data_IF_562435120327
#
_entry.id   IF_562435120327
#
_cell.length_a   1.000
_cell.length_b   1.000
_cell.length_c   1.000
_cell.angle_alpha   90.00
_cell.angle_beta   90.00
_cell.angle_gamma   90.00
#
_symmetry.space_group_name_H-M   'P 1'
#
loop_
_entity.id
_entity.type
_entity.pdbx_description
1 polymer ?
#
# COMPACT_ATOMS: atom_id res chain seq x y z
N UNK A 1 -42.14 51.99 -11.95
CA UNK A 1 -41.33 51.20 -12.27
C UNK A 1 -40.86 50.49 -11.14
N UNK A 2 -40.56 48.90 -11.67
CA UNK A 2 -40.09 47.79 -10.19
C UNK A 2 -39.36 48.02 -9.35
N UNK A 3 -39.37 47.94 -8.10
CA UNK A 3 -38.35 47.77 -6.93
C UNK A 3 -38.03 46.36 -7.03
N UNK A 4 -36.73 45.40 -7.18
CA UNK A 4 -36.30 44.61 -7.36
C UNK A 4 -35.31 44.60 -5.60
N UNK A 5 -36.37 43.72 -5.50
CA UNK A 5 -35.54 43.41 -3.91
C UNK A 5 -34.95 42.32 -4.23
N UNK A 6 -33.51 42.00 -4.26
CA UNK A 6 -31.93 41.00 -4.06
C UNK A 6 -32.53 40.14 -2.92
N UNK A 7 -33.04 39.29 -2.44
CA UNK A 7 -33.00 38.50 -1.46
C UNK A 7 -31.98 38.15 -1.46
N UNK A 8 -30.38 37.99 -0.46
CA UNK A 8 -29.36 37.62 -0.59
C UNK A 8 -29.54 35.65 0.13
N UNK A 9 -29.60 34.59 -0.85
CA UNK A 9 -29.60 33.69 0.20
C UNK A 9 -28.53 33.48 0.44
N UNK A 10 -27.73 33.46 1.77
CA UNK A 10 -26.93 33.00 2.29
C UNK A 10 -26.96 31.50 2.56
N UNK A 11 -26.78 30.56 2.13
CA UNK A 11 -26.38 29.79 1.93
C UNK A 11 -25.38 28.71 2.67
N UNK A 12 -25.53 28.65 3.75
CA UNK A 12 -25.03 28.14 4.97
C UNK A 12 -25.10 26.25 4.90
N UNK A 13 -23.63 26.30 3.89
CA UNK A 13 -23.20 25.02 4.11
C UNK A 13 -22.55 24.43 5.28
N UNK A 14 -23.26 24.01 5.99
CA UNK A 14 -23.28 23.27 7.19
C UNK A 14 -22.31 22.18 7.13
N UNK A 15 -20.69 22.34 7.21
CA UNK A 15 -19.38 21.63 7.22
C UNK A 15 -19.91 20.46 8.17
N UNK A 16 -21.02 19.52 7.96
CA UNK A 16 -20.79 18.56 9.05
C UNK A 16 -19.09 18.04 9.45
N UNK A 17 -19.17 17.92 9.93
CA UNK A 17 -18.02 17.52 10.78
C UNK A 17 -17.93 15.85 10.92
N UNK A 18 -17.36 15.47 10.10
CA UNK A 18 -17.52 14.03 9.85
C UNK A 18 -16.46 13.41 11.32
N UNK A 19 -17.53 13.04 12.18
CA UNK A 19 -16.48 12.58 13.35
C UNK A 19 -15.68 11.82 12.84
N UNK A 20 -14.32 11.60 13.04
CA UNK A 20 -13.75 10.61 12.96
C UNK A 20 -14.10 9.16 13.25
N UNK A 21 -14.65 8.17 12.64
CA UNK A 21 -14.92 6.72 13.42
C UNK A 21 -13.99 6.77 14.59
N UNK A 22 -14.53 6.24 15.36
CA UNK A 22 -13.98 5.43 16.14
C UNK A 22 -13.50 4.05 16.55
N UNK A 23 -12.66 3.34 16.77
CA UNK A 23 -12.35 1.99 16.64
C UNK A 23 -13.17 1.53 17.98
N UNK A 24 -13.72 0.63 17.84
CA UNK A 24 -13.90 -0.26 19.44
C UNK A 24 -12.59 -1.04 19.51
N UNK A 25 -12.92 -1.49 20.97
CA UNK A 25 -11.77 -2.25 21.35
C UNK A 25 -11.35 -3.45 21.15
N UNK A 26 -12.73 -4.19 19.95
CA UNK A 26 -12.27 -5.57 19.93
C UNK A 26 -11.98 -5.40 17.79
N UNK A 27 -11.44 -3.81 17.87
CA UNK A 27 -10.53 -3.96 16.68
C UNK A 27 -9.29 -4.66 16.39
N UNK A 28 -8.99 -4.82 15.40
CA UNK A 28 -7.68 -5.71 14.70
C UNK A 28 -7.01 -5.05 13.82
N UNK A 29 -6.13 -5.12 13.82
CA UNK A 29 -5.55 -4.09 12.45
C UNK A 29 -4.09 -6.05 11.85
N UNK A 30 -4.30 -5.78 10.86
CA UNK A 30 -3.04 -7.01 9.95
C UNK A 30 -2.46 -6.50 9.13
N UNK A 31 -1.24 -6.65 9.30
CA UNK A 31 -0.50 -6.87 7.51
C UNK A 31 -1.06 -8.42 7.09
N UNK A 32 -1.07 -7.87 5.34
CA UNK A 32 -1.41 -8.52 4.63
C UNK A 32 -0.64 -8.93 4.15
N UNK A 33 0.34 -10.41 3.65
CA UNK A 33 1.38 -10.54 2.62
C UNK A 33 1.07 -11.56 1.55
N UNK A 34 0.92 -11.67 0.26
CA UNK A 34 0.23 -12.42 -0.49
C UNK A 34 1.44 -12.86 -1.22
N UNK A 35 1.29 -14.26 -1.77
CA UNK A 35 2.35 -15.09 -2.62
C UNK A 35 2.16 -14.19 -3.71
N UNK A 36 3.20 -14.57 -4.56
CA UNK A 36 3.70 -14.52 -6.24
C UNK A 36 2.52 -15.01 -7.01
N UNK A 37 2.45 -14.67 -8.20
CA UNK A 37 1.51 -15.63 -9.75
C UNK A 37 2.25 -15.21 -10.56
N UNK A 38 1.34 -16.36 -11.21
CA UNK A 38 1.78 -16.09 -13.09
C UNK A 38 2.35 -14.89 -13.76
N UNK A 39 0.98 -14.09 -13.50
CA UNK A 39 0.91 -12.89 -14.22
C UNK A 39 2.02 -11.92 -14.03
N UNK A 40 2.31 -11.04 -14.60
CA UNK A 40 4.03 -10.48 -14.71
C UNK A 40 4.26 -9.49 -13.76
N UNK A 41 2.16 -8.60 -13.40
CA UNK A 41 2.20 -7.91 -12.46
C UNK A 41 2.09 -8.67 -11.09
N UNK A 42 2.34 -9.55 -11.24
CA UNK A 42 1.96 -10.42 -9.63
C UNK A 42 3.20 -11.33 -9.45
N UNK A 43 4.26 -11.01 -9.81
CA UNK A 43 5.47 -11.94 -9.68
C UNK A 43 6.09 -11.41 -8.59
N UNK A 44 6.22 -10.81 -8.09
CA UNK A 44 6.57 -10.56 -6.64
C UNK A 44 5.43 -10.67 -5.62
N UNK A 45 5.81 -10.35 -4.16
CA UNK A 45 5.11 -10.28 -2.75
C UNK A 45 4.85 -9.05 -2.87
N UNK A 46 3.16 -8.58 -2.80
CA UNK A 46 2.58 -7.92 -2.07
C UNK A 46 2.48 -7.31 -0.76
N UNK A 47 1.91 -6.72 -0.50
CA UNK A 47 0.99 -6.62 0.74
C UNK A 47 0.09 -5.25 1.14
N UNK A 48 -0.35 -5.59 2.26
CA UNK A 48 -1.85 -4.63 2.24
C UNK A 48 -2.21 -4.42 4.29
N UNK A 49 -2.50 -3.55 3.98
CA UNK A 49 -3.14 -3.45 5.92
C UNK A 49 -4.62 -3.48 5.63
N UNK A 50 -4.96 -4.64 6.40
CA UNK A 50 -6.65 -5.19 6.73
C UNK A 50 -6.74 -4.16 8.39
N UNK A 51 -7.72 -3.65 8.64
CA UNK A 51 -8.80 -3.44 9.31
C UNK A 51 -10.02 -3.95 9.93
N UNK A 52 -10.15 -4.74 11.10
CA UNK A 52 -11.36 -5.48 10.70
C UNK A 52 -11.66 -5.08 12.69
N UNK A 53 -12.91 -4.41 12.75
CA UNK A 53 -14.10 -3.84 13.41
C UNK A 53 -15.15 -4.34 13.49
N UNK A 54 -15.69 -5.86 14.01
CA UNK A 54 -17.13 -6.01 13.98
C UNK A 54 -17.83 -5.42 14.46
N UNK A 55 -17.70 -4.24 15.48
CA UNK A 55 -18.75 -3.63 16.14
C UNK A 55 -19.16 -2.23 15.25
N UNK A 56 -18.36 -1.91 14.42
CA UNK A 56 -18.62 -0.59 13.78
C UNK A 56 -19.11 -1.25 12.57
N UNK A 57 -18.91 -2.78 11.97
CA UNK A 57 -19.35 -3.44 10.39
C UNK A 57 -17.97 -2.92 9.69
N UNK A 58 -16.72 -2.86 10.22
CA UNK A 58 -15.47 -2.59 9.19
C UNK A 58 -14.62 -4.08 9.06
N UNK A 59 -14.52 -4.32 8.16
CA UNK A 59 -13.52 -5.23 7.52
C UNK A 59 -12.83 -5.05 5.76
N UNK A 60 -11.69 -4.16 6.00
CA UNK A 60 -11.44 -3.45 4.80
C UNK A 60 -10.40 -3.91 4.39
N UNK A 61 -9.32 -4.04 3.60
CA UNK A 61 -8.41 -4.00 2.93
C UNK A 61 -7.96 -2.74 2.62
N UNK A 62 -7.08 -2.06 3.24
CA UNK A 62 -6.14 -0.57 2.45
C UNK A 62 -5.14 -1.69 1.27
N UNK A 63 -5.59 -1.13 0.15
CA UNK A 63 -4.41 -1.71 -0.73
C UNK A 63 -3.02 -0.86 -1.32
N UNK A 64 -2.33 -0.32 -0.98
CA UNK A 64 -1.24 0.63 -1.72
C UNK A 64 -0.96 -0.53 -3.12
N UNK A 65 -1.21 0.11 -3.95
CA UNK A 65 -0.67 -0.85 -5.34
C UNK A 65 -1.81 -0.41 -6.57
N UNK A 66 -2.90 -0.16 -6.47
CA UNK A 66 -3.59 -0.41 -8.03
C UNK A 66 -3.10 0.71 -8.62
N UNK A 67 -3.68 0.57 -9.87
CA UNK A 67 -3.62 1.26 -11.39
C UNK A 67 -4.72 0.99 -12.08
N UNK A 68 -4.27 1.79 -13.28
CA UNK A 68 -4.56 1.92 -14.37
C UNK A 68 -4.18 1.71 -15.72
N UNK A 69 -4.48 0.42 -16.10
CA UNK A 69 -4.13 -0.25 -17.53
C UNK A 69 -4.70 0.87 -18.82
N UNK A 70 -5.84 1.26 -18.47
CA UNK A 70 -6.39 2.64 -19.18
C UNK A 70 -6.07 3.94 -19.13
N UNK A 71 -4.97 4.11 -18.71
CA UNK A 71 -4.40 5.52 -18.19
C UNK A 71 -3.38 6.11 -19.53
N UNK A 72 -3.77 7.03 -19.93
CA UNK A 72 -3.39 7.46 -20.79
C UNK A 72 -0.88 6.85 -20.82
N UNK A 73 -0.80 6.18 -21.79
CA UNK A 73 0.76 6.50 -22.26
C UNK A 73 1.26 5.34 -20.89
N UNK A 74 0.29 4.59 -20.53
CA UNK A 74 0.39 3.38 -19.21
C UNK A 74 2.05 2.62 -19.59
N UNK A 75 2.01 1.98 -20.59
CA UNK A 75 3.09 1.41 -20.92
C UNK A 75 4.47 2.02 -21.22
N UNK A 76 4.47 3.30 -21.69
CA UNK A 76 5.72 4.20 -21.45
C UNK A 76 5.64 4.41 -20.35
N UNK A 77 5.42 4.85 -19.66
CA UNK A 77 5.50 5.62 -18.50
C UNK A 77 5.55 4.25 -17.16
N UNK A 78 5.31 3.23 -17.35
CA UNK A 78 5.19 1.82 -16.91
C UNK A 78 6.89 1.52 -16.92
N UNK A 79 7.54 1.76 -18.52
CA UNK A 79 9.00 1.90 -18.62
C UNK A 79 9.95 2.80 -17.87
N UNK A 80 9.43 3.48 -17.66
CA UNK A 80 10.16 5.29 -17.68
C UNK A 80 10.69 5.33 -15.87
N UNK A 81 9.32 4.31 -15.34
CA UNK A 81 9.26 4.99 -13.55
C UNK A 81 8.19 6.03 -13.38
N UNK A 82 7.25 6.18 -13.73
CA UNK A 82 6.71 7.65 -14.30
C UNK A 82 4.85 6.83 -13.88
N UNK A 83 4.63 5.57 -13.42
CA UNK A 83 3.53 5.29 -12.87
C UNK A 83 2.99 6.09 -11.67
N UNK A 84 1.77 6.51 -11.64
CA UNK A 84 1.21 6.61 -10.34
C UNK A 84 -0.30 5.83 -10.50
N UNK A 85 0.00 5.31 -8.75
CA UNK A 85 -0.41 4.46 -8.18
C UNK A 85 -1.69 5.04 -7.24
N UNK A 86 -2.60 3.89 -6.72
CA UNK A 86 -3.40 4.88 -5.59
C UNK A 86 -3.73 3.41 -4.27
N UNK A 87 -3.68 4.35 -3.53
CA UNK A 87 -4.35 3.46 -2.31
C UNK A 87 -5.75 3.45 -2.31
N UNK A 88 -6.34 2.21 -2.57
CA UNK A 88 -7.97 1.97 -1.80
C UNK A 88 -8.06 1.40 -1.14
N UNK A 89 -9.17 1.69 -0.40
CA UNK A 89 -9.66 1.07 0.84
C UNK A 89 -11.01 0.37 0.41
N UNK A 90 -11.00 -1.28 0.32
CA UNK A 90 -12.21 -1.74 -0.03
C UNK A 90 -12.21 -3.07 0.60
N UNK A 91 -13.60 -3.94 0.61
CA UNK A 91 -14.00 -4.69 1.72
C UNK A 91 -12.78 -6.17 1.62
N UNK A 92 -12.40 -6.89 2.52
CA UNK A 92 -11.33 -7.42 3.12
C UNK A 92 -11.67 -8.73 2.16
N UNK A 93 -13.15 -9.18 1.83
CA UNK A 93 -13.37 -10.18 1.07
C UNK A 93 -13.30 -9.68 -0.49
N UNK A 94 -13.57 -8.79 -0.89
CA UNK A 94 -13.40 -8.50 -2.56
C UNK A 94 -11.44 -8.38 -3.11
N UNK A 95 -11.25 -8.31 -1.51
CA UNK A 95 -9.61 -8.48 -1.52
C UNK A 95 -9.36 -9.38 -1.63
N UNK A 96 -9.81 -10.58 -0.70
CA UNK A 96 -9.43 -12.34 -0.35
C UNK A 96 -9.69 -12.84 -1.93
N UNK A 97 -11.09 -12.57 -2.80
CA UNK A 97 -11.35 -13.10 -4.10
C UNK A 97 -10.39 -13.17 -4.89
N UNK A 98 -10.14 -11.56 -5.30
CA UNK A 98 -8.94 -11.79 -6.26
C UNK A 98 -7.66 -12.54 -6.05
N UNK A 99 -7.17 -12.56 -5.00
CA UNK A 99 -6.33 -14.20 -4.58
C UNK A 99 -6.33 -15.49 -4.82
N UNK A 100 -7.41 -15.44 -4.40
CA UNK A 100 -7.96 -17.12 -4.86
C UNK A 100 -8.75 -17.21 -6.21
N UNK A 101 -8.38 -16.37 -6.49
CA UNK A 101 -8.59 -16.35 -8.47
C UNK A 101 -7.40 -17.16 -9.16
N UNK A 102 -6.18 -16.29 -8.68
CA UNK A 102 -4.89 -16.88 -8.88
C UNK A 102 -4.09 -17.48 -8.33
N UNK A 103 -4.78 -18.46 -7.69
CA UNK A 103 -4.45 -19.32 -6.57
C UNK A 103 -3.44 -19.23 -5.63
N UNK A 104 -3.28 -17.97 -4.83
CA UNK A 104 -2.47 -17.39 -4.35
C UNK A 104 -2.68 -18.02 -2.86
N UNK A 105 -1.53 -17.98 -1.82
CA UNK A 105 -2.11 -17.61 -0.69
C UNK A 105 -1.46 -16.51 0.20
N UNK A 106 -2.01 -16.24 0.93
CA UNK A 106 -2.71 -14.47 1.62
C UNK A 106 -2.15 -15.03 3.07
N UNK A 107 -0.95 -14.53 3.73
CA UNK A 107 -0.96 -15.14 4.73
C UNK A 107 -1.32 -13.10 5.59
N UNK A 108 -1.90 -13.41 6.96
CA UNK A 108 -2.21 -12.55 7.96
C UNK A 108 -1.07 -12.73 9.10
N UNK A 109 -0.86 -11.19 9.37
CA UNK A 109 -0.03 -11.05 10.48
C UNK A 109 -0.79 -10.03 11.22
N UNK A 110 -1.76 -10.63 12.44
CA UNK A 110 -1.67 -9.31 13.33
C UNK A 110 -1.10 -8.54 14.13
N UNK A 111 -0.92 -7.71 14.28
CA UNK A 111 -0.26 -6.43 14.55
C UNK A 111 -0.77 -6.37 16.41
N UNK A 112 0.28 -6.47 17.65
CA UNK A 112 0.52 -6.01 18.34
C UNK A 112 0.34 -4.63 18.78
N UNK A 113 -0.78 -4.43 18.86
CA UNK A 113 -0.88 -2.73 18.69
C UNK A 113 -2.10 -1.92 20.04
N UNK A 114 -1.83 -1.46 20.73
CA UNK A 114 -2.44 -0.54 21.91
C UNK A 114 -4.04 0.10 20.73
N UNK A 115 -5.34 0.04 21.60
CA UNK A 115 -6.20 0.76 21.14
C UNK A 115 -5.70 2.03 20.28
N UNK A 116 -5.24 2.78 21.23
CA UNK A 116 -4.57 4.39 20.86
C UNK A 116 -3.69 3.94 19.40
N UNK A 117 -3.18 3.08 19.43
CA UNK A 117 -1.77 2.93 18.06
C UNK A 117 -3.09 2.44 16.85
N UNK A 118 -4.15 1.60 16.99
CA UNK A 118 -5.02 0.95 15.93
C UNK A 118 -5.52 2.30 15.66
N UNK A 119 -5.93 3.09 16.57
CA UNK A 119 -6.76 4.43 16.19
C UNK A 119 -5.98 5.04 15.12
N UNK A 120 -4.57 5.75 15.58
CA UNK A 120 -4.15 6.29 14.91
C UNK A 120 -3.65 6.12 13.62
N UNK A 121 -3.68 4.47 13.60
CA UNK A 121 -3.28 3.76 12.32
C UNK A 121 -4.33 4.29 11.25
N UNK A 122 -5.35 3.53 11.59
CA UNK A 122 -6.92 3.79 10.86
C UNK A 122 -7.16 5.31 10.37
N UNK A 123 -7.01 5.80 11.64
CA UNK A 123 -6.87 7.33 11.09
C UNK A 123 -6.26 7.62 9.80
N UNK A 124 -4.72 7.71 9.81
CA UNK A 124 -3.63 7.49 8.67
C UNK A 124 -4.37 6.98 7.77
N UNK A 125 -4.97 5.82 7.90
CA UNK A 125 -5.39 5.42 6.43
C UNK A 125 -6.51 5.42 5.35
N UNK A 126 -7.65 5.91 6.69
CA UNK A 126 -8.72 6.70 6.09
C UNK A 126 -8.16 8.13 5.42
N UNK A 127 -7.14 9.02 5.81
CA UNK A 127 -7.18 10.06 5.85
C UNK A 127 -6.12 9.48 4.02
N UNK A 128 -5.33 8.84 4.38
CA UNK A 128 -4.74 8.30 2.54
C UNK A 128 -5.80 8.29 1.52
N UNK A 129 -6.51 7.31 2.33
CA UNK A 129 -7.51 7.16 0.95
C UNK A 129 -8.42 8.05 0.39
N UNK A 130 -8.62 9.17 1.00
CA UNK A 130 -9.10 10.17 0.41
C UNK A 130 -8.90 11.06 -0.83
N UNK A 131 -9.67 11.13 -1.60
CA UNK A 131 -9.22 11.49 -3.50
C UNK A 131 -8.39 12.23 -3.36
N UNK A 132 -7.51 13.60 -2.99
CA UNK A 132 -6.57 14.35 -2.68
C UNK A 132 -5.19 13.45 -2.31
N UNK A 133 -5.57 12.29 -1.44
CA UNK A 133 -4.01 12.02 -0.91
C UNK A 133 -3.97 10.56 -1.17
N UNK A 134 -4.63 9.82 -1.90
CA UNK A 134 -4.64 8.22 -2.63
C UNK A 134 -3.51 8.10 -3.28
N UNK A 135 -3.08 9.51 -4.24
CA UNK A 135 -2.15 8.94 -5.56
C UNK A 135 -1.03 9.72 -5.23
N UNK A 136 -0.28 8.32 -5.91
CA UNK A 136 1.50 8.68 -5.65
C UNK A 136 2.07 8.14 -6.57
N UNK A 137 3.30 8.27 -6.70
CA UNK A 137 4.42 8.23 -7.81
C UNK A 137 5.08 6.49 -7.69
N UNK A 138 4.00 5.66 -8.00
CA UNK A 138 5.01 4.30 -8.07
C UNK A 138 6.10 4.31 -8.15
N UNK A 139 7.57 3.69 -7.39
CA UNK A 139 8.49 2.94 -7.51
C UNK A 139 8.98 1.64 -7.09
N UNK A 140 8.58 0.46 -7.80
CA UNK A 140 9.06 -0.56 -7.49
C UNK A 140 9.70 -1.22 -6.95
N UNK A 141 11.26 -0.29 -6.37
CA UNK A 141 12.48 -0.54 -5.47
C UNK A 141 11.98 0.29 -4.19
N UNK A 142 11.85 1.47 -4.24
CA UNK A 142 11.61 2.65 -3.37
C UNK A 142 10.33 2.88 -2.84
N UNK A 143 9.64 2.63 -3.47
CA UNK A 143 8.11 3.21 -3.52
C UNK A 143 6.92 2.49 -3.48
N UNK A 144 6.18 1.67 -2.58
CA UNK A 144 5.75 0.16 -3.44
C UNK A 144 4.89 -0.07 -2.35
N UNK A 145 4.19 -1.06 -2.26
CA UNK A 145 3.19 -1.37 -1.59
C UNK A 145 3.62 -2.01 -0.01
N UNK A 146 4.95 -2.49 -0.24
CA UNK A 146 5.29 -2.87 1.33
C UNK A 146 6.35 -1.88 1.94
N UNK A 147 6.25 -0.99 1.22
CA UNK A 147 7.24 0.18 2.03
C UNK A 147 6.41 1.20 2.22
N UNK A 148 5.45 1.51 1.31
CA UNK A 148 3.95 2.02 2.34
C UNK A 148 3.51 1.62 3.33
N UNK A 149 3.07 0.18 3.52
CA UNK A 149 2.66 -0.35 4.44
C UNK A 149 3.27 -0.48 5.93
N UNK A 150 4.72 -0.27 5.27
CA UNK A 150 5.75 -0.31 6.29
C UNK A 150 5.84 1.01 7.11
N UNK A 151 5.99 1.95 6.36
CA UNK A 151 6.21 3.11 6.56
C UNK A 151 5.03 4.38 7.33
N UNK A 152 3.75 3.59 6.89
CA UNK A 152 2.74 3.60 7.39
C UNK A 152 2.56 3.63 9.23
N UNK A 153 3.04 2.80 9.43
CA UNK A 153 3.24 1.59 10.40
C UNK A 153 4.36 2.22 11.47
N UNK A 154 5.49 2.19 11.03
CA UNK A 154 7.05 3.17 11.35
C UNK A 154 6.17 4.22 12.18
N UNK A 155 6.14 5.10 11.07
CA UNK A 155 5.75 6.80 11.62
C UNK A 155 4.09 6.70 13.27
N UNK A 156 3.34 5.52 13.15
CA UNK A 156 3.15 5.45 14.16
C UNK A 156 3.47 5.27 15.29
N UNK A 157 4.14 3.97 15.36
CA UNK A 157 5.45 3.21 16.13
C UNK A 157 6.13 4.48 16.76
N UNK A 158 6.69 5.17 15.60
CA UNK A 158 8.12 6.07 16.25
C UNK A 158 7.25 6.87 16.83
N UNK A 159 5.99 7.73 16.84
CA UNK A 159 5.59 9.08 17.59
C UNK A 159 5.23 8.30 18.78
N UNK A 160 5.00 7.15 19.06
CA UNK A 160 4.57 6.22 20.43
C UNK A 160 6.07 5.67 21.37
N UNK A 161 7.27 5.97 19.97
CA UNK A 161 8.46 5.74 20.79
C UNK A 161 9.17 3.90 21.11
N UNK A 162 8.29 3.67 20.05
CA UNK A 162 9.25 2.53 19.80
C UNK A 162 10.03 2.35 18.36
N UNK A 163 11.29 1.78 18.43
CA UNK A 163 11.77 1.19 17.43
C UNK A 163 11.48 -0.08 16.40
N UNK A 164 11.56 0.49 15.46
CA UNK A 164 10.90 -0.96 14.90
C UNK A 164 12.96 -1.38 14.18
N UNK A 165 13.00 -3.02 14.62
CA UNK A 165 13.96 -3.80 13.74
C UNK A 165 13.82 -4.41 13.06
N UNK A 166 14.71 -4.53 11.69
CA UNK A 166 14.69 -5.44 10.76
C UNK A 166 15.83 -6.38 10.83
N UNK A 167 15.37 -7.77 11.20
CA UNK A 167 16.22 -8.78 10.95
C UNK A 167 15.97 -9.65 9.67
N UNK A 168 16.70 -9.39 9.16
CA UNK A 168 17.30 -9.90 7.22
C UNK A 168 18.34 -10.62 7.08
N UNK A 169 18.46 -11.55 8.20
CA UNK A 169 19.86 -12.21 8.31
C UNK A 169 20.17 -13.16 7.55
N UNK A 170 19.00 -13.30 6.12
CA UNK A 170 19.22 -14.37 5.10
C UNK A 170 19.15 -13.97 3.42
N UNK A 171 19.13 -12.87 3.33
CA UNK A 171 18.55 -12.21 2.17
C UNK A 171 19.59 -11.55 0.92
N UNK A 172 19.14 -11.77 -0.13
CA UNK A 172 20.54 -11.32 -1.02
C UNK A 172 21.07 -9.86 -0.90
N UNK A 173 22.17 -9.56 -1.08
CA UNK A 173 22.98 -8.69 -0.27
C UNK A 173 23.17 -7.36 -2.15
N UNK A 174 22.52 -7.86 -2.90
CA UNK A 174 22.31 -6.50 -4.01
C UNK A 174 20.74 -7.00 -4.97
N UNK A 175 19.84 -6.00 -5.44
CA UNK A 175 18.69 -5.71 -6.28
C UNK A 175 18.56 -6.92 -7.16
N UNK A 176 19.95 -7.24 -7.92
CA UNK A 176 19.70 -8.41 -8.81
C UNK A 176 19.47 -9.64 -8.36
N UNK A 177 20.65 -9.84 -7.07
CA UNK A 177 19.99 -11.06 -6.44
C UNK A 177 18.83 -11.37 -5.77
N UNK A 178 17.97 -10.08 -5.18
CA UNK A 178 16.45 -10.29 -5.19
C UNK A 178 16.37 -10.53 -5.93
N UNK A 179 16.19 -9.77 -7.26
CA UNK A 179 15.01 -10.73 -8.40
C UNK A 179 15.05 -11.25 -8.77
N UNK A 180 16.12 -12.20 -8.93
CA UNK A 180 17.02 -13.61 -9.32
C UNK A 180 16.21 -14.76 -8.25
N UNK A 181 16.41 -14.24 -7.14
CA UNK A 181 15.08 -15.12 -6.03
C UNK A 181 13.58 -15.29 -6.59
N UNK A 182 12.83 -14.34 -7.04
CA UNK A 182 11.83 -14.27 -7.50
C UNK A 182 11.45 -14.94 -8.86
N UNK A 183 12.03 -14.62 -9.74
CA UNK A 183 12.11 -14.44 -11.61
C UNK A 183 12.78 -15.64 -11.46
N UNK A 184 14.46 -16.21 -10.76
CA UNK A 184 14.94 -17.22 -11.29
C UNK A 184 16.17 -16.29 -12.47
N UNK A 185 17.41 -17.23 -12.87
CA UNK A 185 18.67 -16.39 -13.38
C UNK A 185 17.71 -16.47 -15.25
N UNK A 186 18.01 -17.28 -15.36
CA UNK A 186 17.82 -17.77 -16.90
C UNK A 186 15.88 -16.86 -17.00
N UNK A 187 15.46 -16.04 -16.59
CA UNK A 187 14.53 -15.85 -16.93
C UNK A 187 14.49 -13.93 -17.47
N UNK A 188 13.70 -14.11 -18.69
CA UNK A 188 13.49 -12.44 -19.86
C UNK A 188 13.31 -11.84 -18.60
N UNK A 189 11.99 -11.68 -18.23
CA UNK A 189 11.94 -11.05 -16.98
C UNK A 189 12.68 -9.91 -16.36
N UNK A 190 13.74 -10.53 -15.83
CA UNK A 190 15.07 -10.52 -15.07
C UNK A 190 15.52 -9.52 -15.78
N UNK A 191 16.20 -10.46 -17.46
CA UNK A 191 16.81 -9.06 -18.49
C UNK A 191 15.92 -8.24 -18.84
N UNK A 192 15.13 -7.76 -18.88
CA UNK A 192 14.10 -6.45 -18.41
C UNK A 192 14.53 -5.45 -17.79
N UNK A 193 14.15 -6.19 -16.37
CA UNK A 193 14.34 -5.69 -14.93
C UNK A 193 15.80 -4.80 -14.95
N UNK A 194 16.97 -5.81 -15.40
CA UNK A 194 18.31 -5.55 -15.37
C UNK A 194 18.61 -4.29 -16.29
N UNK A 195 18.08 -4.65 -17.31
CA UNK A 195 18.20 -3.04 -18.82
C UNK A 195 17.86 -2.07 -18.33
N UNK A 196 16.86 -2.46 -17.29
CA UNK A 196 16.16 -0.80 -16.55
C UNK A 196 16.40 -0.11 -15.67
N UNK A 197 17.20 -0.91 -14.73
CA UNK A 197 17.80 -0.51 -13.57
C UNK A 197 19.22 -0.15 -13.96
N UNK A 198 20.08 -0.76 -15.06
CA UNK A 198 21.23 -0.85 -15.25
C UNK A 198 22.09 -1.67 -14.12
N UNK A 199 23.64 -0.83 -14.14
CA UNK A 199 24.35 -0.60 -13.09
C UNK A 199 23.76 -0.69 -11.21
N UNK A 200 22.95 -0.25 -11.11
CA UNK A 200 22.37 -0.27 -10.09
C UNK A 200 21.83 -1.38 -9.67
N UNK A 201 21.37 -2.00 -10.63
CA UNK A 201 21.13 -3.55 -10.21
C UNK A 201 22.09 -4.50 -9.20
N UNK A 202 23.60 -4.09 -9.70
CA UNK A 202 24.17 -4.54 -8.63
C UNK A 202 24.77 -4.28 -7.16
N UNK A 203 24.29 -2.98 -7.22
CA UNK A 203 24.52 -2.09 -5.88
C UNK A 203 23.76 -3.12 -4.79
N UNK A 204 25.14 -2.73 -3.60
CA UNK A 204 24.78 -3.41 -1.81
C UNK A 204 23.47 -3.02 -1.52
N UNK A 205 22.42 -3.82 -1.12
CA UNK A 205 21.00 -3.54 -0.70
C UNK A 205 21.12 -3.16 0.72
N UNK A 206 20.88 -2.31 1.29
CA UNK A 206 20.42 -1.86 2.89
C UNK A 206 19.74 -2.48 3.34
N UNK A 207 19.96 -2.72 4.40
CA UNK A 207 19.02 -3.31 5.59
C UNK A 207 17.24 -3.13 5.21
N UNK A 208 17.27 -1.90 5.37
CA UNK A 208 15.94 -1.12 5.24
C UNK A 208 15.29 -0.76 3.60
N UNK A 209 16.05 -1.26 2.55
CA UNK A 209 15.82 -1.51 1.36
C UNK A 209 14.87 -2.66 1.11
N UNK A 210 14.97 -4.21 1.70
CA UNK A 210 14.63 -5.11 1.46
C UNK A 210 13.05 -5.13 2.27
N UNK A 211 12.41 -4.16 2.85
CA UNK A 211 11.28 -3.84 3.14
C UNK A 211 10.32 -4.06 1.54
N UNK A 212 10.88 -3.24 0.31
CA UNK A 212 10.45 -3.28 -0.60
C UNK A 212 10.28 -4.71 -1.17
N UNK A 213 10.87 -5.81 -0.57
CA UNK A 213 10.70 -6.93 -1.27
C UNK A 213 9.72 -7.86 -0.25
N UNK A 214 9.13 -8.02 0.49
CA UNK A 214 8.50 -9.02 1.46
C UNK A 214 9.02 -10.16 0.82
N UNK A 215 8.41 -11.28 1.99
CA UNK A 215 8.72 -12.56 1.88
C UNK A 215 7.66 -13.16 2.59
#
# INVERSE_FOLDING_TARGET
>A
MRKILLLLLIVCSSVAATDAQQLSDSATISLLTCEPAEAIYARFWHSAIRVCDPQNNIDNAYNYGIFDFSSPYFIPKFLKGDTDYILAAYSTEAFLESYMDRKSTVYQQVLNLSNEEKQMLYDALEKNSLPENRTYRYNFVYDNCATRAYYIIKKILDKQGYTMEIDYSLRPKTYRGVFEEFLGRDNWQRFCIDVVIGSNADKRIGVENLIAFPR
#
